data_IF_559016574740
#
_entry.id   IF_559016574740
#
_cell.length_a   1.000
_cell.length_b   1.000
_cell.length_c   1.000
_cell.angle_alpha   90.00
_cell.angle_beta   90.00
_cell.angle_gamma   90.00
#
_symmetry.space_group_name_H-M   'P 1'
#
loop_
_entity.id
_entity.type
_entity.pdbx_description
1 polymer ?
#
# COMPACT_ATOMS: atom_id res chain seq x y z
N UNK A 1 -4.09 -9.62 -5.86
CA UNK A 1 -5.20 -8.62 -5.02
C UNK A 1 -6.37 -8.35 -6.10
N UNK A 2 -7.22 -8.06 -5.36
CA UNK A 2 -8.09 -7.16 -6.48
C UNK A 2 -8.72 -5.91 -5.94
N UNK A 3 -9.28 -5.16 -6.77
CA UNK A 3 -9.39 -3.51 -5.95
C UNK A 3 -10.51 -4.05 -4.92
N UNK A 4 -11.23 -4.67 -5.04
CA UNK A 4 -12.38 -4.34 -3.75
C UNK A 4 -11.99 -5.21 -2.50
N UNK A 5 -10.93 -5.88 -2.25
CA UNK A 5 -9.90 -6.19 -1.40
C UNK A 5 -9.40 -5.22 -0.63
N UNK A 6 -9.05 -4.26 -0.98
CA UNK A 6 -8.27 -3.05 -0.23
C UNK A 6 -9.16 -2.92 0.90
N UNK A 7 -8.35 -2.24 1.89
CA UNK A 7 -9.14 -1.38 3.16
C UNK A 7 -8.40 -0.48 3.31
N UNK A 8 -8.72 0.81 3.85
CA UNK A 8 -7.75 2.18 4.95
C UNK A 8 -7.16 1.33 6.10
N UNK A 9 -5.73 1.43 5.80
CA UNK A 9 -4.91 0.57 6.92
C UNK A 9 -4.27 -0.54 6.16
N UNK A 10 -4.81 -1.74 5.28
CA UNK A 10 -4.51 -2.60 5.28
C UNK A 10 -2.94 -2.71 4.79
N UNK A 11 -2.46 -3.49 5.32
CA UNK A 11 -0.92 -3.72 5.12
C UNK A 11 -1.07 -4.97 4.22
N UNK A 12 -0.46 -4.83 2.82
CA UNK A 12 0.02 -5.47 2.00
C UNK A 12 1.30 -5.75 1.22
N UNK A 13 1.76 -6.33 0.42
CA UNK A 13 2.79 -6.77 -0.09
C UNK A 13 3.01 -6.77 -1.54
N UNK A 14 4.13 -6.80 -2.18
CA UNK A 14 4.36 -6.50 -3.42
C UNK A 14 5.93 -6.51 -3.36
N UNK A 15 6.58 -6.85 -4.88
CA UNK A 15 8.06 -7.45 -5.09
C UNK A 15 9.05 -6.57 -4.65
N UNK A 16 8.58 -5.08 -4.15
CA UNK A 16 9.13 -4.13 -3.48
C UNK A 16 9.08 -4.03 -1.91
N UNK A 17 8.42 -4.97 -1.40
CA UNK A 17 8.40 -4.85 0.09
C UNK A 17 6.87 -4.42 0.53
N UNK A 18 6.65 -4.01 1.84
CA UNK A 18 5.30 -4.06 2.57
C UNK A 18 5.22 -2.29 2.36
N UNK A 19 3.61 -2.83 2.14
CA UNK A 19 3.03 -1.40 1.90
C UNK A 19 2.23 -1.25 2.86
N UNK A 20 0.79 0.14 2.89
CA UNK A 20 0.29 0.29 3.90
C UNK A 20 -0.92 1.24 2.61
N UNK A 21 -2.69 0.86 2.61
CA UNK A 21 -3.29 1.22 2.09
C UNK A 21 -3.70 2.97 2.99
N UNK A 22 -3.73 3.66 1.98
CA UNK A 22 -3.58 4.93 2.81
C UNK A 22 -5.04 5.82 2.30
N UNK A 23 -5.64 5.30 0.79
CA UNK A 23 -6.83 6.18 0.72
C UNK A 23 -7.24 4.97 -0.67
N UNK A 24 -8.36 4.55 -0.81
CA UNK A 24 -9.50 4.10 -1.97
C UNK A 24 -10.01 5.16 -2.96
N UNK A 25 -9.44 4.90 -4.24
CA UNK A 25 -10.28 5.85 -5.05
C UNK A 25 -11.82 4.58 -6.15
N UNK A 26 -11.91 5.11 -6.92
CA UNK A 26 -12.94 4.76 -7.77
C UNK A 26 -12.31 3.52 -8.75
N UNK A 27 -10.85 3.70 -8.95
CA UNK A 27 -10.18 2.53 -10.10
C UNK A 27 -9.13 2.56 -9.42
N UNK A 28 -7.88 3.00 -8.23
CA UNK A 28 -6.42 3.12 -7.83
C UNK A 28 -6.95 2.88 -6.73
N UNK A 29 -5.94 2.52 -5.48
CA UNK A 29 -5.92 2.64 -4.26
C UNK A 29 -4.24 3.74 -4.13
N UNK A 30 -3.93 4.00 -3.10
CA UNK A 30 -3.11 5.25 -2.53
C UNK A 30 -2.01 4.23 -1.25
N UNK A 31 -1.23 4.23 -1.24
CA UNK A 31 -0.14 3.43 -0.30
C UNK A 31 1.10 4.42 -0.05
N UNK A 32 1.47 3.74 1.55
CA UNK A 32 2.82 4.18 1.66
C UNK A 32 3.66 3.05 2.07
N UNK A 33 4.76 3.02 1.50
CA UNK A 33 5.60 1.85 2.09
C UNK A 33 6.51 2.01 3.47
N UNK A 34 5.92 0.69 4.04
CA UNK A 34 6.78 0.76 5.16
C UNK A 34 8.06 -0.33 5.20
N UNK A 35 9.04 1.19 4.88
CA UNK A 35 10.59 0.53 4.96
C UNK A 35 11.51 1.98 5.41
N UNK A 36 10.70 2.60 6.60
CA UNK A 36 11.60 3.64 7.06
C UNK A 36 11.75 3.16 8.83
N UNK A 37 12.80 4.00 9.15
CA UNK A 37 13.47 3.48 10.33
C UNK A 37 12.60 3.90 11.39
N UNK A 38 12.17 5.47 11.28
CA UNK A 38 11.55 6.15 12.20
C UNK A 38 9.89 6.25 12.04
N UNK A 39 9.00 5.83 12.83
CA UNK A 39 8.05 5.36 13.03
C UNK A 39 7.13 6.63 12.74
N UNK A 40 7.70 8.13 13.62
CA UNK A 40 6.89 9.29 13.15
C UNK A 40 6.44 9.31 11.90
N UNK A 41 7.30 8.96 10.56
CA UNK A 41 6.93 9.15 9.50
C UNK A 41 5.63 8.32 8.86
N UNK A 42 5.04 7.60 9.07
CA UNK A 42 4.23 6.96 9.20
C UNK A 42 2.86 7.59 10.04
N UNK A 43 3.08 8.77 10.51
CA UNK A 43 2.08 9.46 11.04
C UNK A 43 1.32 10.41 9.87
N UNK A 44 -0.08 10.49 9.37
CA UNK A 44 -0.47 10.85 8.39
C UNK A 44 -2.09 11.12 8.66
N UNK A 45 -2.69 11.53 7.90
CA UNK A 45 -2.44 12.46 6.87
C UNK A 45 -2.18 14.07 7.49
N UNK A 46 -0.96 15.33 6.96
CA UNK A 46 0.30 14.34 5.32
C UNK A 46 0.79 13.22 6.53
N UNK A 47 1.43 11.98 5.76
CA UNK A 47 2.61 11.30 5.88
C UNK A 47 3.81 11.97 5.48
N UNK A 48 4.48 11.81 6.24
CA UNK A 48 5.90 12.18 6.22
C UNK A 48 7.08 11.71 4.86
N UNK A 49 6.51 10.45 4.01
CA UNK A 49 6.91 9.73 3.05
C UNK A 49 6.03 9.84 2.10
N UNK A 50 6.35 9.34 0.51
CA UNK A 50 5.53 9.35 -0.45
C UNK A 50 5.04 8.28 -0.61
N UNK A 51 3.39 8.82 -1.09
CA UNK A 51 2.17 8.15 -1.15
C UNK A 51 2.24 7.73 -2.53
N UNK A 52 2.19 6.27 -3.25
CA UNK A 52 2.37 5.66 -4.39
C UNK A 52 0.72 5.31 -4.92
N UNK A 53 0.65 5.73 -6.06
CA UNK A 53 -0.85 5.10 -6.67
C UNK A 53 -0.30 3.89 -7.30
N UNK A 54 -1.97 2.79 -7.19
CA UNK A 54 -1.56 1.63 -7.40
C UNK A 54 -2.88 1.34 -8.11
N UNK A 55 -2.83 0.66 -9.32
CA UNK A 55 -4.35 0.88 -10.31
C UNK A 55 -4.66 -0.75 -10.90
N UNK A 56 -5.14 -1.10 -11.80
CA UNK A 56 -5.63 -2.26 -11.86
C UNK A 56 -4.34 -3.00 -12.65
N UNK A 57 -3.80 -2.65 -12.73
CA UNK A 57 -2.31 -3.55 -13.88
C UNK A 57 -1.43 -3.79 -12.40
N UNK A 58 -1.25 -2.93 -11.58
CA UNK A 58 -0.65 -3.15 -10.19
C UNK A 58 -1.25 -4.23 -9.38
N UNK A 59 -2.59 -4.71 -8.99
CA UNK A 59 -3.19 -5.55 -8.08
C UNK A 59 -2.67 -6.73 -8.31
N UNK A 60 -2.02 -7.15 -9.41
CA UNK A 60 -1.79 -8.45 -9.62
C UNK A 60 -0.50 -8.85 -8.88
N UNK A 61 0.03 -8.12 -8.96
CA UNK A 61 1.89 -8.06 -7.96
C UNK A 61 1.34 -8.04 -6.44
N UNK A 62 0.07 -7.88 -6.15
CA UNK A 62 -0.11 -7.30 -4.85
C UNK A 62 -0.59 -9.00 -4.19
N UNK A 63 -0.07 -9.27 -2.42
CA UNK A 63 0.05 -10.07 -2.15
C UNK A 63 -0.81 -10.03 -0.28
N UNK A 64 -1.06 -10.99 0.49
CA UNK A 64 -1.54 -10.51 1.89
C UNK A 64 -0.20 -11.50 2.87
N UNK A 65 0.64 -12.24 1.58
CA UNK A 65 1.50 -12.46 2.25
C UNK A 65 2.71 -12.61 1.43
N UNK A 66 3.94 -12.51 1.90
CA UNK A 66 5.22 -12.49 1.15
C UNK A 66 5.50 -13.19 0.21
N UNK A 67 4.89 -14.81 0.64
CA UNK A 67 5.03 -15.90 0.23
C UNK A 67 4.01 -16.30 -0.82
N UNK A 68 3.47 -15.24 -1.52
CA UNK A 68 2.49 -15.06 -2.04
C UNK A 68 2.27 -13.96 -3.75
N UNK A 69 3.97 -13.52 -3.48
CA UNK A 69 4.45 -13.04 -4.77
C UNK A 69 5.14 -13.55 -5.61
#
# INVERSE_FOLDING_TARGET
MKKNEFTIGLEFYTATGKWRCTDIGTRVIVAIQLNQEDPRNYNGPPYSIVESVFDEYDFGGCALNPNEL
#
